data_IF_844167700669
#
_entry.id   IF_844167700669
#
_cell.length_a   1.000
_cell.length_b   1.000
_cell.length_c   1.000
_cell.angle_alpha   90.00
_cell.angle_beta   90.00
_cell.angle_gamma   90.00
#
_symmetry.space_group_name_H-M   'P 1'
#
loop_
_entity.id
_entity.type
_entity.pdbx_description
1 polymer ?
#
# COMPACT_ATOMS: atom_id res chain seq x y z
N UNK A 1 -19.04 -22.21 -2.48
CA UNK A 1 -18.29 -23.26 -1.68
C UNK A 1 -16.64 -23.07 -2.27
N UNK A 2 -15.79 -22.51 -3.27
CA UNK A 2 -14.99 -22.18 -4.08
C UNK A 2 -14.06 -21.05 -3.70
N UNK A 3 -14.57 -19.89 -3.32
CA UNK A 3 -14.37 -19.25 -2.41
C UNK A 3 -13.93 -18.95 -0.86
N UNK A 4 -14.77 -19.38 -0.56
CA UNK A 4 -13.76 -19.67 0.88
C UNK A 4 -12.66 -20.56 1.35
N UNK A 5 -12.46 -21.47 0.36
CA UNK A 5 -11.31 -22.51 0.42
C UNK A 5 -10.01 -21.74 -0.44
N UNK A 6 -10.28 -20.52 -0.79
CA UNK A 6 -9.34 -19.66 -1.01
C UNK A 6 -8.93 -18.92 -0.31
N UNK A 7 -9.83 -18.20 0.24
CA UNK A 7 -9.56 -16.75 1.42
C UNK A 7 -8.83 -17.28 2.57
N UNK A 8 -9.42 -19.03 2.67
CA UNK A 8 -8.71 -19.60 4.03
C UNK A 8 -7.02 -19.52 3.87
N UNK A 9 -6.98 -20.08 2.57
CA UNK A 9 -5.47 -20.86 2.12
C UNK A 9 -4.73 -19.59 2.43
N UNK A 10 -5.58 -18.23 1.33
CA UNK A 10 -4.00 -16.97 1.60
C UNK A 10 -3.90 -16.70 3.06
N UNK A 11 -5.19 -16.45 3.55
CA UNK A 11 -4.96 -15.98 5.13
C UNK A 11 -3.61 -16.88 5.93
N UNK A 12 -3.78 -18.56 5.86
CA UNK A 12 -2.72 -19.08 6.17
C UNK A 12 -1.36 -19.17 5.79
N UNK A 13 -1.49 -18.08 4.09
CA UNK A 13 -0.03 -18.15 3.78
C UNK A 13 0.67 -17.10 4.53
N UNK A 14 -0.27 -16.26 4.42
CA UNK A 14 0.14 -14.41 4.65
C UNK A 14 0.76 -14.90 6.33
N UNK A 15 0.00 -15.34 7.08
CA UNK A 15 0.23 -15.89 8.29
C UNK A 15 1.32 -16.36 8.66
N UNK A 16 2.26 -17.42 7.50
CA UNK A 16 3.24 -18.09 7.24
C UNK A 16 4.32 -16.99 7.06
N UNK A 17 3.96 -16.29 6.27
CA UNK A 17 5.09 -15.37 6.10
C UNK A 17 5.48 -14.58 7.03
N UNK A 18 4.48 -13.99 7.56
CA UNK A 18 4.88 -12.71 9.14
C UNK A 18 5.42 -13.84 10.28
N UNK A 19 5.41 -15.16 9.82
CA UNK A 19 6.58 -15.75 10.78
C UNK A 19 7.56 -15.75 10.50
N UNK A 20 8.37 -15.78 9.52
CA UNK A 20 9.45 -15.43 8.67
C UNK A 20 10.33 -14.40 8.59
N UNK A 21 9.61 -13.33 8.79
CA UNK A 21 10.75 -11.68 8.76
C UNK A 21 11.56 -11.93 9.92
N UNK A 22 11.47 -12.66 11.30
CA UNK A 22 11.91 -12.89 12.25
C UNK A 22 13.17 -14.06 12.32
N UNK A 23 13.08 -14.51 11.16
CA UNK A 23 13.97 -16.09 11.37
C UNK A 23 14.78 -16.12 9.94
N UNK A 24 15.08 -15.40 9.30
CA UNK A 24 15.61 -15.44 7.47
C UNK A 24 17.11 -15.61 8.22
N UNK A 25 17.37 -16.92 7.48
CA UNK A 25 18.82 -17.42 6.95
C UNK A 25 18.45 -16.89 5.31
N UNK A 26 18.62 -15.88 4.71
CA UNK A 26 18.48 -16.14 3.43
C UNK A 26 18.91 -17.14 2.28
N UNK A 27 18.67 -17.88 1.52
CA UNK A 27 18.72 -18.22 0.17
C UNK A 27 18.50 -18.14 -1.27
N UNK A 28 19.58 -17.74 -1.45
CA UNK A 28 19.20 -17.25 -2.93
C UNK A 28 19.14 -18.26 -3.66
N UNK A 29 18.14 -19.24 -4.69
CA UNK A 29 17.96 -20.26 -5.72
C UNK A 29 17.20 -19.25 -6.75
N UNK A 30 17.32 -18.35 -7.17
CA UNK A 30 16.64 -17.10 -8.40
C UNK A 30 17.42 -16.90 -9.15
N UNK A 31 17.98 -17.07 -10.35
CA UNK A 31 18.83 -16.64 -11.56
C UNK A 31 18.71 -15.54 -11.50
N UNK A 32 17.47 -14.63 -11.35
CA UNK A 32 17.23 -13.23 -11.04
C UNK A 32 17.42 -12.63 -9.50
N UNK A 33 17.95 -13.15 -8.61
CA UNK A 33 18.14 -12.75 -7.21
C UNK A 33 17.13 -12.54 -6.11
N UNK A 34 16.12 -12.63 -6.61
CA UNK A 34 14.90 -12.84 -5.54
C UNK A 34 15.15 -13.81 -4.67
N UNK A 35 14.63 -14.20 -3.20
CA UNK A 35 14.81 -14.79 -2.65
C UNK A 35 13.51 -15.48 -2.47
N UNK A 36 13.59 -16.80 -2.90
CA UNK A 36 12.32 -17.51 -3.01
C UNK A 36 11.90 -18.69 -1.66
N UNK A 37 10.69 -18.53 -1.00
CA UNK A 37 10.59 -19.39 -0.33
C UNK A 37 8.90 -20.01 -0.64
N UNK A 38 9.09 -21.65 -0.58
CA UNK A 38 8.21 -22.35 -1.09
C UNK A 38 7.44 -22.86 0.15
N UNK A 39 6.12 -22.80 0.56
CA UNK A 39 5.56 -23.19 1.46
C UNK A 39 4.26 -24.30 0.92
N UNK A 40 4.30 -25.74 0.67
CA UNK A 40 3.31 -26.90 0.76
C UNK A 40 2.10 -26.51 2.04
N UNK A 41 0.95 -26.04 1.71
CA UNK A 41 -0.03 -26.44 2.17
C UNK A 41 -0.84 -27.44 1.83
N UNK A 42 -1.29 -28.64 2.12
CA UNK A 42 -2.18 -29.67 1.59
C UNK A 42 -2.64 -29.71 0.26
N UNK A 43 -1.42 -29.76 -0.51
CA UNK A 43 -0.90 -29.96 -1.76
C UNK A 43 -1.51 -28.68 -2.81
N UNK A 44 -1.58 -27.55 -2.51
CA UNK A 44 -1.44 -26.54 -3.20
C UNK A 44 -0.72 -25.62 -2.20
N UNK A 45 0.66 -25.56 -2.93
CA UNK A 45 1.60 -24.83 -2.46
C UNK A 45 1.78 -23.29 -3.15
N UNK A 46 2.13 -22.58 -2.13
CA UNK A 46 2.04 -21.09 -2.50
C UNK A 46 3.68 -20.76 -2.10
N UNK A 47 4.05 -19.95 -3.33
CA UNK A 47 5.56 -19.45 -3.77
C UNK A 47 5.46 -18.04 -2.95
N UNK A 48 6.24 -17.47 -2.00
CA UNK A 48 6.92 -16.45 -1.31
C UNK A 48 7.92 -15.66 -2.37
N UNK A 49 8.10 -14.76 -3.24
CA UNK A 49 8.65 -14.51 -3.55
C UNK A 49 9.08 -12.89 -2.82
N UNK A 50 10.39 -12.74 -2.11
CA UNK A 50 10.10 -11.24 -1.52
C UNK A 50 11.11 -10.40 -2.40
N UNK A 51 10.65 -8.60 -2.10
CA UNK A 51 11.34 -8.22 -2.74
C UNK A 51 12.15 -7.46 -1.89
N UNK A 52 11.97 -5.94 -1.89
CA UNK A 52 13.33 -5.22 -0.83
C UNK A 52 12.90 -5.38 0.45
N UNK A 53 13.73 -5.35 1.81
CA UNK A 53 13.65 -5.02 2.92
C UNK A 53 14.88 -4.33 3.79
N UNK A 54 14.59 -3.34 4.69
CA UNK A 54 15.01 -2.63 5.37
C UNK A 54 14.72 -2.81 6.41
N UNK A 55 15.21 -1.79 7.37
CA UNK A 55 15.25 -1.91 9.13
C UNK A 55 15.09 -0.03 9.22
N UNK A 56 14.72 0.57 10.01
CA UNK A 56 14.04 1.77 10.56
C UNK A 56 14.19 2.04 11.80
N UNK A 57 14.55 2.45 12.63
CA UNK A 57 14.80 2.42 14.07
C UNK A 57 14.33 1.14 15.19
N UNK A 58 15.29 0.24 14.10
CA UNK A 58 14.97 -1.79 14.86
C UNK A 58 14.18 -2.46 14.17
N UNK A 59 12.77 -1.71 13.35
CA UNK A 59 11.98 -2.24 12.76
C UNK A 59 12.15 -2.52 11.38
N UNK A 60 11.72 -3.90 11.07
CA UNK A 60 12.03 -4.63 10.16
C UNK A 60 10.76 -4.23 9.13
N UNK A 61 11.08 -3.87 7.50
CA UNK A 61 10.71 -3.95 6.88
C UNK A 61 10.41 -4.84 5.27
N UNK A 62 9.75 -5.29 5.11
CA UNK A 62 9.69 -6.18 3.70
C UNK A 62 8.86 -6.04 2.45
N UNK A 63 9.21 -5.98 1.12
CA UNK A 63 8.22 -6.49 0.22
C UNK A 63 7.74 -7.86 -0.08
N UNK A 64 6.76 -8.25 -0.22
CA UNK A 64 6.96 -9.87 -0.70
C UNK A 64 5.45 -9.96 -1.73
N UNK A 65 5.54 -11.03 -2.55
CA UNK A 65 4.39 -11.41 -3.43
C UNK A 65 4.06 -12.73 -3.06
N UNK A 66 2.94 -13.13 -3.27
CA UNK A 66 2.21 -14.89 -3.29
C UNK A 66 2.01 -15.31 -4.45
N UNK A 67 2.43 -16.32 -5.08
CA UNK A 67 2.47 -16.63 -6.39
C UNK A 67 2.04 -17.97 -6.49
N UNK A 68 1.14 -18.41 -7.20
CA UNK A 68 0.89 -19.66 -7.42
C UNK A 68 1.84 -20.55 -8.18
N UNK A 69 2.67 -21.58 -7.56
CA UNK A 69 3.47 -21.82 -8.31
C UNK A 69 3.25 -22.70 -10.07
N UNK A 70 2.20 -23.22 -9.88
CA UNK A 70 1.66 -24.02 -11.21
C UNK A 70 1.58 -23.10 -12.64
N UNK A 71 1.04 -21.64 -12.37
CA UNK A 71 1.04 -21.15 -13.79
C UNK A 71 1.63 -19.57 -13.33
N UNK A 72 2.26 -19.16 -12.19
CA UNK A 72 2.48 -18.13 -12.11
C UNK A 72 1.75 -17.24 -11.34
N UNK A 73 0.63 -17.30 -11.30
CA UNK A 73 -0.81 -16.45 -11.13
C UNK A 73 -0.29 -15.45 -9.83
N UNK A 74 0.18 -13.94 -9.23
CA UNK A 74 0.02 -13.63 -7.94
C UNK A 74 -1.45 -13.26 -7.81
N UNK A 75 -1.11 -14.11 -5.98
CA UNK A 75 -2.29 -13.79 -5.74
C UNK A 75 -2.66 -12.89 -4.55
N UNK A 76 -1.48 -12.64 -4.60
CA UNK A 76 -1.20 -11.34 -3.03
C UNK A 76 0.04 -10.64 -3.28
N UNK A 77 -0.02 -9.49 -3.36
CA UNK A 77 1.23 -8.52 -2.69
C UNK A 77 0.90 -7.69 -1.30
N UNK A 78 2.09 -7.59 -0.54
CA UNK A 78 2.25 -6.48 0.40
C UNK A 78 3.53 -6.23 0.76
N UNK A 79 3.05 -5.11 2.16
CA UNK A 79 4.36 -5.15 2.50
C UNK A 79 3.91 -5.10 4.03
N UNK A 80 5.08 -6.18 4.85
CA UNK A 80 5.57 -5.93 5.90
C UNK A 80 6.47 -5.71 6.89
N UNK A 81 5.69 -4.94 8.68
CA UNK A 81 7.08 -4.45 9.05
C UNK A 81 6.09 -4.93 10.59
N UNK A 82 7.34 -4.92 11.19
CA UNK A 82 7.46 -5.22 12.61
C UNK A 82 6.46 -3.74 13.27
N UNK A 83 5.65 -4.30 14.20
CA UNK A 83 4.92 -3.17 15.22
C UNK A 83 5.32 -2.16 16.01
N UNK A 84 6.65 -2.51 15.91
CA UNK A 84 8.38 -1.09 17.06
C UNK A 84 7.72 -0.26 15.76
N UNK A 85 7.55 -0.61 14.38
CA UNK A 85 7.60 1.32 14.04
C UNK A 85 6.31 1.67 14.27
N UNK A 86 5.17 1.40 14.78
CA UNK A 86 4.31 1.83 15.44
C UNK A 86 4.54 2.26 16.50
N UNK A 87 4.83 1.23 17.65
CA UNK A 87 5.27 1.93 18.93
C UNK A 87 6.03 3.20 18.66
N UNK A 88 6.94 3.28 18.29
CA UNK A 88 8.19 4.07 18.24
C UNK A 88 7.79 5.32 17.29
N UNK A 89 6.76 5.38 16.24
CA UNK A 89 6.58 6.52 15.02
C UNK A 89 7.89 6.87 14.97
N UNK A 90 8.62 7.11 14.04
CA UNK A 90 9.74 7.39 13.81
C UNK A 90 9.52 8.91 13.26
N UNK A 91 10.58 9.52 13.17
CA UNK A 91 10.34 11.07 13.18
C UNK A 91 10.21 11.15 11.11
N UNK A 92 9.42 11.89 10.53
CA UNK A 92 9.96 12.13 9.32
C UNK A 92 10.99 12.18 8.52
N UNK A 93 11.14 11.32 7.61
CA UNK A 93 12.44 11.26 7.10
C UNK A 93 12.61 13.05 6.57
N UNK A 94 13.81 12.86 6.38
CA UNK A 94 14.83 14.34 5.76
C UNK A 94 14.50 14.51 4.17
N UNK A 95 13.74 13.43 3.25
CA UNK A 95 13.51 13.99 2.43
C UNK A 95 11.98 15.01 1.66
N UNK A 96 11.84 15.53 0.97
CA UNK A 96 10.60 16.59 0.79
C UNK A 96 9.54 16.27 1.07
N UNK A 97 9.18 14.83 0.87
CA UNK A 97 7.92 13.99 1.36
C UNK A 97 7.52 13.49 2.57
N UNK A 98 9.33 13.11 3.56
CA UNK A 98 9.07 12.91 4.69
C UNK A 98 9.28 11.36 4.81
N UNK A 99 9.54 10.56 3.64
CA UNK A 99 9.28 9.31 3.49
C UNK A 99 10.59 8.35 4.98
N UNK A 100 9.99 7.77 5.45
CA UNK A 100 11.23 7.16 6.49
C UNK A 100 11.86 5.85 5.70
N UNK A 101 11.10 4.72 4.45
CA UNK A 101 11.34 3.76 3.81
C UNK A 101 11.14 4.24 2.98
N UNK A 102 11.31 3.72 1.47
CA UNK A 102 10.72 3.60 0.26
C UNK A 102 11.46 1.67 -0.30
N UNK A 103 10.55 1.47 -0.49
CA UNK A 103 11.31 -0.43 -0.94
C UNK A 103 10.45 -0.79 -2.62
N UNK A 104 10.83 -1.56 -3.35
CA UNK A 104 10.58 -2.34 -4.47
C UNK A 104 9.56 -3.48 -3.88
N UNK A 105 8.83 -3.61 -4.78
CA UNK A 105 8.45 -5.16 -5.43
C UNK A 105 9.15 -6.33 -5.87
N UNK A 106 8.87 -7.38 -5.51
CA UNK A 106 9.58 -8.40 -6.50
C UNK A 106 9.30 -7.64 -8.18
N UNK A 107 10.05 -8.22 -9.26
CA UNK A 107 10.10 -7.76 -10.36
C UNK A 107 8.60 -8.53 -11.35
N UNK A 108 8.31 -9.24 -10.58
CA UNK A 108 7.21 -10.32 -10.84
C UNK A 108 5.78 -9.25 -10.64
N UNK A 109 5.82 -8.66 -9.43
CA UNK A 109 4.99 -7.54 -9.18
C UNK A 109 4.66 -6.64 -10.34
N UNK A 110 6.31 -5.50 -10.08
CA UNK A 110 5.96 -4.69 -10.92
C UNK A 110 5.64 -4.54 -12.22
N UNK A 111 6.27 -5.78 -12.89
CA UNK A 111 5.64 -5.71 -13.96
C UNK A 111 4.09 -6.13 -14.57
N UNK A 112 3.50 -6.29 -13.50
CA UNK A 112 2.16 -7.58 -13.96
C UNK A 112 1.05 -6.41 -13.31
N UNK A 113 1.56 -5.58 -12.36
CA UNK A 113 0.33 -5.02 -11.51
C UNK A 113 0.32 -3.33 -11.31
N UNK A 114 -0.02 -3.15 -10.36
CA UNK A 114 -0.65 -1.47 -10.44
C UNK A 114 0.71 -1.19 -9.09
N UNK A 115 1.07 -2.30 -8.17
CA UNK A 115 1.98 -1.99 -7.22
C UNK A 115 3.39 -1.87 -7.75
N UNK A 116 4.41 -0.88 -8.04
CA UNK A 116 5.82 -1.07 -8.26
C UNK A 116 6.69 -1.00 -7.20
N UNK A 117 6.47 0.42 -5.98
CA UNK A 117 7.24 0.32 -4.80
C UNK A 117 6.14 0.98 -3.83
N UNK A 118 6.27 0.55 -2.29
CA UNK A 118 6.28 1.14 -1.26
C UNK A 118 6.84 2.53 -0.67
N UNK A 119 6.09 3.77 -0.43
CA UNK A 119 6.60 3.92 0.16
C UNK A 119 6.02 4.78 1.93
N UNK A 120 6.89 4.76 3.20
CA UNK A 120 6.37 5.06 4.48
C UNK A 120 6.67 6.23 4.78
N UNK A 121 5.81 7.07 4.99
CA UNK A 121 5.70 8.29 5.71
C UNK A 121 5.30 8.24 7.06
N UNK A 122 5.46 8.61 7.88
CA UNK A 122 5.28 8.37 9.61
C UNK A 122 5.00 10.07 9.96
N UNK A 123 4.07 10.37 10.84
CA UNK A 123 3.21 11.57 10.73
C UNK A 123 2.55 11.38 12.12
N UNK A 124 3.67 11.30 13.38
CA UNK A 124 3.68 11.81 14.86
C UNK A 124 2.94 12.88 15.33
N UNK A 125 2.75 13.84 14.87
CA UNK A 125 2.24 15.08 14.68
C UNK A 125 0.91 14.88 14.14
N UNK A 126 0.40 13.99 13.22
CA UNK A 126 -0.62 14.31 12.22
C UNK A 126 -0.45 15.65 10.82
N UNK A 127 -1.50 16.30 10.48
CA UNK A 127 -1.30 17.04 9.40
C UNK A 127 -3.09 17.49 9.45
N UNK A 128 -3.20 18.82 8.63
CA UNK A 128 -4.63 19.47 8.68
C UNK A 128 -5.10 18.04 7.45
N UNK A 129 -6.27 18.03 7.86
CA UNK A 129 -7.39 17.07 7.02
C UNK A 129 -7.37 17.94 5.72
N UNK A 130 -7.90 17.52 4.36
CA UNK A 130 -8.00 18.12 3.37
C UNK A 130 -8.65 19.01 3.34
N UNK A 131 -9.14 20.08 2.60
CA UNK A 131 -9.61 21.22 2.50
C UNK A 131 -10.70 20.54 2.10
N UNK A 132 -12.28 21.40 2.70
CA UNK A 132 -13.63 21.10 2.76
C UNK A 132 -13.93 19.62 4.02
N UNK A 133 -13.08 19.52 4.77
CA UNK A 133 -12.88 18.54 5.61
C UNK A 133 -14.64 19.03 6.57
N UNK A 134 -15.37 18.52 7.29
CA UNK A 134 -16.09 19.32 8.23
C UNK A 134 -15.50 19.08 9.63
N UNK A 135 -14.28 18.34 10.00
CA UNK A 135 -13.37 18.37 10.58
C UNK A 135 -11.98 18.54 10.28
N UNK A 136 -11.59 19.78 10.04
CA UNK A 136 -10.37 20.45 10.00
C UNK A 136 -9.32 19.55 10.50
N UNK A 137 -9.40 19.26 11.92
CA UNK A 137 -8.04 18.60 13.05
C UNK A 137 -8.09 16.69 12.89
N UNK A 138 -9.08 16.15 11.82
CA UNK A 138 -9.28 14.93 11.48
C UNK A 138 -8.00 14.20 11.69
N UNK A 139 -6.83 15.01 10.87
CA UNK A 139 -5.92 14.06 10.31
C UNK A 139 -4.78 14.66 11.46
N UNK A 140 -5.24 15.29 12.40
CA UNK A 140 -4.14 15.59 13.63
C UNK A 140 -3.89 14.59 15.04
N UNK A 141 -3.89 13.43 14.46
CA UNK A 141 -3.79 12.21 15.16
C UNK A 141 -2.62 11.45 14.37
N UNK A 142 -1.46 11.10 15.15
CA UNK A 142 -0.24 9.98 14.78
C UNK A 142 -1.08 9.33 13.77
N UNK A 143 -0.50 9.12 12.64
CA UNK A 143 -0.96 7.99 11.85
C UNK A 143 0.73 7.99 10.29
N UNK A 144 0.49 6.55 9.94
CA UNK A 144 1.06 6.38 8.80
C UNK A 144 0.70 6.56 7.35
N UNK A 145 0.67 7.23 6.56
CA UNK A 145 0.57 6.89 5.12
C UNK A 145 1.63 6.08 4.48
N UNK A 146 1.06 5.24 3.60
CA UNK A 146 1.53 4.00 3.14
C UNK A 146 1.44 4.07 1.58
N UNK A 147 2.12 5.02 0.74
CA UNK A 147 1.93 5.22 -0.85
C UNK A 147 2.23 4.07 -1.48
N UNK A 148 1.52 3.21 -2.04
CA UNK A 148 1.79 1.89 -2.79
C UNK A 148 1.50 2.47 -4.66
N UNK A 149 3.30 3.19 -4.95
CA UNK A 149 3.25 3.99 -6.33
C UNK A 149 2.78 2.65 -7.30
N UNK A 150 2.66 3.11 -8.59
CA UNK A 150 2.59 2.33 -9.98
C UNK A 150 3.30 2.83 -10.87
N UNK A 151 4.50 3.44 -9.98
CA UNK A 151 5.71 3.93 -11.34
C UNK A 151 6.82 3.91 -9.94
N UNK A 152 8.25 3.72 -11.17
CA UNK A 152 9.31 3.90 -10.60
C UNK A 152 9.53 5.38 -9.24
N UNK A 153 10.13 4.90 -8.61
CA UNK A 153 10.68 5.88 -7.39
C UNK A 153 11.55 6.98 -8.23
N UNK A 154 12.32 7.07 -8.79
CA UNK A 154 13.17 8.35 -9.84
C UNK A 154 11.82 8.78 -11.12
N UNK A 155 10.74 8.54 -10.76
CA UNK A 155 9.76 9.22 -11.48
C UNK A 155 8.68 10.01 -10.41
N UNK A 156 8.65 9.11 -9.20
CA UNK A 156 8.14 9.88 -8.28
C UNK A 156 8.89 11.15 -7.67
N UNK A 157 10.39 11.24 -7.60
CA UNK A 157 10.73 12.31 -7.40
C UNK A 157 11.33 13.46 -8.35
N UNK A 158 10.59 13.04 -9.58
CA UNK A 158 10.16 14.27 -10.65
C UNK A 158 8.65 15.15 -10.40
N UNK A 159 8.02 14.99 -9.22
CA UNK A 159 6.19 15.18 -9.17
C UNK A 159 6.74 16.65 -8.27
N UNK A 160 6.23 17.40 -9.32
CA UNK A 160 6.82 18.91 -8.35
C UNK A 160 5.50 19.28 -7.70
N UNK A 161 5.55 19.98 -6.42
CA UNK A 161 4.54 20.96 -5.93
C UNK A 161 4.23 22.14 -7.17
N UNK A 162 2.44 21.86 -7.11
CA UNK A 162 1.61 22.95 -7.67
C UNK A 162 0.53 23.01 -7.28
N UNK A 163 -0.15 24.14 -6.56
CA UNK A 163 -0.82 24.78 -6.32
C UNK A 163 -2.00 24.59 -7.32
N UNK A 164 -3.08 25.06 -7.18
CA UNK A 164 -4.64 25.54 -7.99
C UNK A 164 -4.30 26.64 -8.30
N UNK A 165 -5.66 26.43 -9.54
CA UNK A 165 -6.19 25.95 -10.59
C UNK A 165 -5.43 24.81 -11.33
N UNK A 166 -5.97 23.52 -11.39
CA UNK A 166 -4.66 22.20 -11.77
C UNK A 166 -6.03 21.33 -12.55
N UNK A 167 -5.61 21.16 -14.17
CA UNK A 167 -6.46 20.29 -14.96
C UNK A 167 -7.56 19.21 -13.97
N UNK A 168 -8.73 19.13 -13.77
CA UNK A 168 -9.20 18.01 -13.72
C UNK A 168 -8.94 16.48 -13.83
N UNK A 169 -9.26 16.29 -13.14
CA UNK A 169 -8.82 14.60 -13.46
C UNK A 169 -10.69 14.24 -14.09
N UNK A 170 -10.67 13.55 -15.41
CA UNK A 170 -11.71 13.20 -16.18
C UNK A 170 -12.47 11.91 -15.30
N UNK A 171 -13.86 11.91 -15.72
CA UNK A 171 -14.48 11.29 -14.55
C UNK A 171 -14.09 9.73 -14.70
N UNK A 172 -14.07 9.41 -15.92
CA UNK A 172 -13.59 8.03 -16.48
C UNK A 172 -12.49 7.61 -15.47
N UNK A 173 -11.58 8.71 -15.49
CA UNK A 173 -10.48 8.00 -14.33
C UNK A 173 -10.39 8.43 -13.24
N UNK A 174 -11.37 9.12 -12.58
CA UNK A 174 -11.63 9.53 -10.91
C UNK A 174 -12.90 8.26 -10.48
N UNK A 175 -12.33 7.59 -9.54
CA UNK A 175 -12.98 6.42 -8.65
C UNK A 175 -14.29 7.10 -8.18
N UNK A 176 -15.23 6.23 -8.53
CA UNK A 176 -16.53 6.84 -7.87
C UNK A 176 -16.90 6.84 -6.60
N UNK A 177 -17.35 7.95 -5.96
CA UNK A 177 -17.53 8.69 -4.55
C UNK A 177 -16.11 9.16 -3.87
N UNK A 178 -15.08 9.25 -5.29
CA UNK A 178 -13.97 10.55 -4.77
C UNK A 178 -14.17 11.60 -5.10
N UNK A 179 -13.26 12.52 -4.28
CA UNK A 179 -12.98 14.25 -4.45
C UNK A 179 -12.56 14.29 -5.94
N UNK A 180 -12.53 15.60 -6.57
CA UNK A 180 -11.30 15.83 -7.29
C UNK A 180 -10.03 16.23 -6.43
N UNK A 181 -9.33 15.49 -7.17
CA UNK A 181 -7.45 15.53 -6.52
C UNK A 181 -7.56 16.94 -5.58
N UNK A 182 -6.85 17.58 -4.81
CA UNK A 182 -6.21 18.99 -4.38
C UNK A 182 -5.06 19.22 -5.07
N UNK A 183 -4.60 20.04 -4.34
CA UNK A 183 -3.10 20.27 -5.07
C UNK A 183 -2.28 19.43 -5.04
N UNK A 184 -1.22 19.57 -6.16
CA UNK A 184 0.37 18.43 -6.21
C UNK A 184 1.00 18.73 -4.88
N UNK A 185 1.65 17.79 -4.21
CA UNK A 185 2.33 17.71 -3.49
C UNK A 185 3.72 17.33 -4.03
N UNK A 186 5.09 17.62 -3.74
CA UNK A 186 6.08 17.47 -4.05
C UNK A 186 6.36 16.46 -4.03
N UNK A 187 6.66 15.27 -4.82
CA UNK A 187 7.49 14.22 -4.61
C UNK A 187 6.58 13.58 -4.44
N UNK A 188 5.29 13.68 -4.38
CA UNK A 188 3.91 12.63 -4.49
C UNK A 188 2.98 12.62 -5.25
N UNK A 189 2.25 13.29 -5.49
CA UNK A 189 1.27 14.19 -6.81
C UNK A 189 0.00 14.48 -6.02
N UNK A 190 -1.30 14.37 -6.32
CA UNK A 190 -2.30 14.87 -6.07
C UNK A 190 -3.36 13.86 -5.33
N UNK A 191 -3.66 14.08 -4.24
CA UNK A 191 -4.46 13.21 -3.28
C UNK A 191 -5.80 13.66 -3.41
N UNK A 192 -6.84 12.20 -3.96
CA UNK A 192 -8.36 12.82 -4.31
C UNK A 192 -8.60 11.27 -2.70
N UNK A 193 -9.91 12.05 -1.60
CA UNK A 193 -10.58 11.11 -0.63
C UNK A 193 -11.66 10.86 -1.37
N UNK A 194 -12.15 9.68 -0.41
CA UNK A 194 -13.56 9.27 -0.68
C UNK A 194 -14.53 10.34 -0.08
N UNK A 195 -15.48 10.74 -0.65
CA UNK A 195 -16.60 11.87 -0.03
C UNK A 195 -17.05 11.95 1.93
N UNK A 196 -16.57 10.48 1.78
CA UNK A 196 -17.32 10.44 3.28
C UNK A 196 -16.56 10.76 4.27
N UNK A 197 -15.24 10.45 3.79
CA UNK A 197 -13.81 10.96 4.75
C UNK A 197 -14.32 12.50 5.03
N UNK A 198 -14.69 13.40 3.95
CA UNK A 198 -14.72 14.70 4.27
C UNK A 198 -16.23 15.13 5.43
N UNK A 199 -16.65 14.63 5.30
CA UNK A 199 -18.30 14.59 6.05
C UNK A 199 -17.53 13.90 7.42
N UNK A 200 -17.06 12.93 7.76
CA UNK A 200 -16.51 12.69 9.17
C UNK A 200 -15.94 13.86 10.01
N UNK A 201 -16.93 13.28 10.97
CA UNK A 201 -16.67 14.13 12.40
C UNK A 201 -15.36 13.78 13.43
N UNK A 202 -15.62 12.28 13.04
CA UNK A 202 -14.22 11.63 13.74
C UNK A 202 -12.84 11.93 13.43
N UNK A 203 -12.31 11.55 14.61
CA UNK A 203 -10.71 11.55 14.26
C UNK A 203 -10.46 10.40 12.90
N UNK A 204 -8.70 10.62 12.80
CA UNK A 204 -9.17 9.04 11.57
C UNK A 204 -8.72 7.99 11.81
N UNK A 205 -9.13 6.91 11.67
CA UNK A 205 -8.75 5.92 11.99
C UNK A 205 -7.98 5.22 10.60
N UNK A 206 -8.67 4.70 9.47
CA UNK A 206 -8.21 4.31 8.42
C UNK A 206 -8.94 5.27 7.14
N UNK A 207 -8.90 5.19 5.95
CA UNK A 207 -9.20 5.61 4.71
C UNK A 207 -8.01 5.51 3.85
N UNK A 208 -8.26 5.04 2.37
CA UNK A 208 -7.82 4.50 1.52
C UNK A 208 -7.72 6.04 0.63
N UNK A 209 -6.77 6.66 0.02
CA UNK A 209 -6.67 7.84 -0.72
C UNK A 209 -6.01 7.28 -2.00
N UNK A 210 -6.51 7.68 -3.02
CA UNK A 210 -6.23 7.38 -4.99
C UNK A 210 -5.41 9.10 -4.81
N UNK A 211 -3.85 8.48 -5.30
CA UNK A 211 -3.33 9.64 -5.75
C UNK A 211 -3.11 9.59 -7.42
N UNK A 212 -3.07 11.21 -7.61
CA UNK A 212 -3.25 11.09 -9.40
C UNK A 212 -1.77 11.87 -10.07
N UNK A 213 -1.36 12.07 -10.83
CA UNK A 213 -0.37 12.74 -11.09
C UNK A 213 -0.72 14.31 -11.51
N UNK A 214 -0.17 14.94 -11.92
CA UNK A 214 -0.43 16.68 -11.60
C UNK A 214 -1.15 16.86 -12.75
N UNK A 215 -1.27 16.60 -13.53
CA UNK A 215 -1.83 16.95 -14.86
C UNK A 215 -3.21 15.86 -14.86
N UNK A 216 -3.50 15.54 -13.57
CA UNK A 216 -4.69 14.57 -13.66
C UNK A 216 -5.08 13.33 -14.52
N UNK A 217 -3.84 12.60 -15.38
CA UNK A 217 -4.04 12.20 -16.76
C UNK A 217 -4.55 10.99 -16.07
N UNK A 218 -3.66 10.54 -14.87
CA UNK A 218 -4.52 9.18 -14.38
C UNK A 218 -3.57 8.97 -12.70
N UNK A 219 -4.59 7.87 -12.02
CA UNK A 219 -4.44 7.24 -10.90
C UNK A 219 -2.55 6.73 -10.83
N UNK A 220 -2.16 6.64 -10.07
CA UNK A 220 -0.42 6.44 -9.84
C UNK A 220 -0.26 5.98 -8.51
N UNK A 221 -0.71 5.97 -7.41
CA UNK A 221 -0.62 5.32 -6.16
C UNK A 221 -2.21 5.20 -5.30
N UNK A 222 -2.06 4.14 -4.20
CA UNK A 222 -2.48 4.13 -3.53
C UNK A 222 -2.32 4.48 -2.20
N UNK A 223 -3.05 4.86 -1.18
CA UNK A 223 -2.75 5.61 0.62
C UNK A 223 -3.50 4.76 1.14
N UNK A 224 -3.36 3.37 1.59
CA UNK A 224 -3.98 3.70 3.09
C UNK A 224 -3.34 4.51 3.85
N UNK A 225 -3.91 5.58 4.45
CA UNK A 225 -3.81 6.53 6.10
C UNK A 225 -4.42 5.20 7.09
N UNK A 226 -3.51 5.30 8.05
CA UNK A 226 -3.74 4.24 9.53
C UNK A 226 -3.44 5.27 10.23
N UNK A 227 -4.38 5.18 11.16
CA UNK A 227 -3.87 5.53 12.76
C UNK A 227 -3.10 5.00 13.47
N UNK A 228 -1.47 5.03 13.91
CA UNK A 228 -1.51 4.43 15.42
C UNK A 228 -1.83 3.52 15.81
N UNK A 229 -3.16 4.28 16.79
CA UNK A 229 -4.39 3.18 17.59
C UNK A 229 -4.92 2.27 16.98
N UNK A 230 -4.94 2.18 15.51
CA UNK A 230 -5.62 1.52 15.22
C UNK A 230 -4.40 0.20 14.66
N UNK A 231 -3.16 0.77 14.01
CA UNK A 231 -2.51 -0.33 14.11
C UNK A 231 -1.64 -1.41 15.38
N UNK A 232 -1.85 -0.44 16.84
CA UNK A 232 -1.35 -0.97 17.71
C UNK A 232 -2.60 -1.77 18.35
N UNK A 233 -3.99 -1.68 17.95
CA UNK A 233 -5.32 -2.41 18.36
C UNK A 233 -4.89 -3.44 17.62
N UNK A 234 -4.30 -4.00 16.84
CA UNK A 234 -3.95 -5.57 16.58
C UNK A 234 -5.10 -6.76 15.69
N UNK A 235 -5.82 -4.99 15.56
CA UNK A 235 -7.09 -6.24 14.81
C UNK A 235 -6.92 -5.93 13.26
N UNK A 236 -7.04 -7.07 12.74
CA UNK A 236 -7.54 -7.18 11.19
C UNK A 236 -8.54 -6.33 10.80
N UNK A 237 -8.24 -5.42 9.47
CA UNK A 237 -9.46 -4.95 8.97
C UNK A 237 -10.02 -4.70 7.05
N UNK A 238 -10.38 -4.19 6.73
CA UNK A 238 -10.00 -4.09 5.26
C UNK A 238 -10.43 -2.52 5.25
N UNK A 239 -10.12 -2.03 4.23
CA UNK A 239 -10.54 -1.04 2.91
C UNK A 239 -11.43 -1.00 2.07
N UNK A 240 -11.73 -0.72 1.45
CA UNK A 240 -12.45 -0.61 -0.26
C UNK A 240 -11.23 0.29 -1.06
N UNK A 241 -10.93 -0.50 -2.35
CA UNK A 241 -10.03 -0.26 -3.14
C UNK A 241 -10.97 0.90 -4.05
N UNK A 242 -10.10 2.11 -4.23
CA UNK A 242 -10.74 2.92 -5.39
C UNK A 242 -11.00 2.32 -7.09
N UNK A 243 -11.62 1.77 -7.53
CA UNK A 243 -11.86 1.21 -8.57
C UNK A 243 -12.57 2.29 -9.72
N UNK A 244 -11.43 2.99 -11.03
CA UNK A 244 -11.70 3.64 -11.82
C UNK A 244 -12.41 3.10 -12.75
N UNK A 245 -13.31 3.83 -13.88
CA UNK A 245 -13.37 2.44 -15.27
C UNK A 245 -12.37 2.82 -15.98
N UNK A 246 -11.23 3.86 -16.02
CA UNK A 246 -9.90 3.63 -16.68
C UNK A 246 -9.08 3.99 -16.10
N UNK A 247 -8.01 3.60 -16.40
CA UNK A 247 -6.10 3.40 -15.31
C UNK A 247 -5.04 3.71 -16.85
N UNK A 248 -5.52 3.94 -18.05
CA UNK A 248 -5.24 4.40 -19.10
C UNK A 248 -3.54 3.30 -19.27
N UNK A 249 -3.77 1.91 -18.80
CA UNK A 249 -2.51 0.58 -19.02
C UNK A 249 -3.29 -0.34 -18.88
N UNK A 250 -2.71 -1.35 -19.52
CA UNK A 250 -3.06 -3.06 -19.25
C UNK A 250 -2.33 -3.46 -18.06
N UNK A 251 -3.06 -3.53 -16.94
CA UNK A 251 -2.08 -4.24 -16.01
C UNK A 251 -2.98 -5.45 -15.30
N UNK A 252 -2.64 -6.35 -14.24
CA UNK A 252 -3.35 -6.37 -12.84
C UNK A 252 -3.48 -5.21 -11.66
N UNK A 253 -4.77 -5.27 -11.42
CA UNK A 253 -5.06 -4.33 -10.31
C UNK A 253 -5.68 -4.78 -9.15
N UNK A 254 -5.55 -4.64 -7.81
CA UNK A 254 -6.22 -5.24 -6.70
C UNK A 254 -7.24 -4.65 -6.44
N UNK A 255 -8.43 -5.72 -5.98
CA UNK A 255 -9.62 -5.21 -6.05
C UNK A 255 -10.07 -5.16 -4.26
N UNK A 256 -8.78 -5.75 -3.61
CA UNK A 256 -9.29 -5.60 -1.73
C UNK A 256 -7.77 -5.02 -1.37
N UNK A 257 -7.79 -4.65 -0.33
CA UNK A 257 -7.20 -4.61 0.58
C UNK A 257 -7.57 -4.42 2.29
N UNK A 258 -6.25 -5.35 3.10
CA UNK A 258 -6.56 -5.49 4.42
C UNK A 258 -5.15 -5.46 5.23
N UNK A 259 -4.85 -5.11 6.48
CA UNK A 259 -4.23 -5.44 7.23
C UNK A 259 -4.19 -7.03 8.12
N UNK A 260 -2.98 -7.35 8.24
CA UNK A 260 -3.01 -8.86 8.58
C UNK A 260 -2.07 -8.71 9.94
N UNK A 261 -2.33 -9.13 10.90
CA UNK A 261 -1.36 -9.00 12.55
C UNK A 261 -1.04 -10.61 12.87
N UNK A 262 0.15 -10.98 12.84
CA UNK A 262 0.48 -12.26 13.22
C UNK A 262 1.73 -12.10 14.05
N UNK A 263 1.78 -12.03 15.87
CA UNK A 263 2.60 -11.74 16.50
C UNK A 263 2.82 -10.47 17.31
N UNK A 264 4.04 -10.10 16.59
CA UNK A 264 4.44 -8.67 16.85
C UNK A 264 4.90 -8.18 15.20
N UNK A 265 4.27 -8.60 14.42
CA UNK A 265 4.34 -7.51 12.82
C UNK A 265 2.88 -7.34 12.20
N UNK A 266 2.73 -6.51 11.29
CA UNK A 266 1.28 -6.29 10.35
C UNK A 266 2.15 -6.43 8.78
N UNK A 267 1.12 -6.85 8.08
CA UNK A 267 1.12 -6.88 6.95
C UNK A 267 0.16 -6.05 5.87
N UNK A 268 0.28 -5.29 4.87
CA UNK A 268 -0.55 -4.65 4.09
C UNK A 268 -0.50 -5.24 3.17
N UNK A 269 -1.88 -5.98 2.77
CA UNK A 269 -2.21 -6.98 1.55
C UNK A 269 -3.26 -6.46 0.51
N UNK A 270 -2.43 -6.62 -0.86
CA UNK A 270 -3.35 -6.56 -1.41
C UNK A 270 -3.87 -7.76 -2.07
N UNK A 271 -4.62 -8.17 -2.67
CA UNK A 271 -5.12 -9.34 -3.62
C UNK A 271 -6.63 -9.10 -4.63
N UNK A 272 -7.11 -10.49 -4.86
CA UNK A 272 -8.52 -10.36 -5.43
C UNK A 272 -7.88 -9.44 -7.12
N UNK A 273 -6.34 -9.98 -7.54
CA UNK A 273 -6.27 -9.29 -8.91
C UNK A 273 -7.05 -9.00 -10.04
N UNK A 274 -7.46 -8.48 -10.90
CA UNK A 274 -8.20 -8.49 -11.73
C UNK A 274 -7.51 -7.52 -13.44
N UNK A 275 -7.62 -7.66 -14.50
CA UNK A 275 -7.63 -7.02 -15.11
C UNK A 275 -7.89 -6.16 -15.70
N UNK A 276 -7.20 -4.90 -15.84
CA UNK A 276 -7.85 -3.54 -16.35
C UNK A 276 -7.24 -2.80 -17.33
N UNK A 277 -7.88 -1.36 -17.71
CA UNK A 277 -7.10 -0.88 -19.03
C UNK A 277 -7.03 0.23 -18.87
#
# INVERSE_FOLDING_TARGET
MKRYVLAAGLALAVITVLGLVGQQKARSDDPDGNVVSEYANNGHGVRVIWGQHTVVDGSHIATWALVDPHDGTILAAGATFSLELAEEMPDPGDGPDGAIASLEFPDVVQEATFLYHIEIQSNPQGHEAPPGSVNPDRNRVPHFDFHFYSIPEELVWLIPAQAPPLPKVAADYLPAGYTQPGPSIVEMGRHAAPQWSLTDPDPLTAVMLAGFLPDGSRMHFLEPMISQDVLLSRQDFALDVPMPKLFGREMLYPTQFRTVFHGNACSLVFSDFVNVK
#
